data_IF_903303756418
#
_entry.id   IF_903303756418
#
_cell.length_a   1.000
_cell.length_b   1.000
_cell.length_c   1.000
_cell.angle_alpha   90.00
_cell.angle_beta   90.00
_cell.angle_gamma   90.00
#
_symmetry.space_group_name_H-M   'P 1'
#
loop_
_entity.id
_entity.type
_entity.pdbx_description
1 polymer ?
#
# COMPACT_ATOMS: atom_id res chain seq x y z
N UNK A 1 12.28 21.88 -16.88
CA UNK A 1 12.23 20.77 -15.76
C UNK A 1 11.76 20.28 -15.90
N UNK A 2 11.36 18.67 -16.30
CA UNK A 2 10.31 17.89 -16.11
C UNK A 2 9.86 17.60 -14.81
N UNK A 3 9.29 17.64 -13.69
CA UNK A 3 9.51 17.14 -12.58
C UNK A 3 8.77 16.27 -12.55
N UNK A 4 9.14 14.91 -12.86
CA UNK A 4 8.45 13.81 -13.46
C UNK A 4 8.54 13.00 -11.85
N UNK A 5 7.52 12.48 -10.83
CA UNK A 5 7.31 11.90 -9.54
C UNK A 5 8.03 10.39 -10.03
N UNK A 6 8.55 9.85 -9.03
CA UNK A 6 8.49 8.26 -9.44
C UNK A 6 7.14 7.84 -8.39
N UNK A 7 6.42 7.10 -9.05
CA UNK A 7 4.72 6.34 -8.12
C UNK A 7 4.84 5.12 -8.27
N UNK A 8 5.09 4.34 -7.33
CA UNK A 8 5.13 2.50 -7.33
C UNK A 8 3.80 2.41 -6.21
N UNK A 9 3.40 1.56 -6.31
CA UNK A 9 2.08 0.87 -5.40
C UNK A 9 2.85 -0.33 -4.90
N UNK A 10 3.38 -0.91 -3.53
CA UNK A 10 3.85 -2.39 -3.32
C UNK A 10 2.67 -2.59 -2.26
N UNK A 11 1.83 -4.08 -2.24
CA UNK A 11 1.74 -4.81 -1.89
C UNK A 11 2.64 -5.65 -1.08
N UNK A 12 2.44 -4.99 0.44
CA UNK A 12 3.35 -5.90 1.33
C UNK A 12 2.75 -7.25 1.96
N UNK A 13 3.39 -8.07 2.38
CA UNK A 13 3.29 -9.61 1.88
C UNK A 13 2.12 -9.32 3.70
N UNK A 14 0.74 -10.10 3.30
CA UNK A 14 0.25 -10.48 4.55
C UNK A 14 -0.67 -9.08 4.98
N UNK A 15 0.03 -7.47 4.69
CA UNK A 15 -0.29 -6.45 5.14
C UNK A 15 -1.07 -5.62 3.80
N UNK A 16 -1.08 -4.32 4.20
CA UNK A 16 -1.72 -3.23 3.29
C UNK A 16 -0.99 -3.09 1.82
N UNK A 17 -1.74 -2.09 0.67
CA UNK A 17 -1.22 -1.57 0.05
C UNK A 17 0.01 0.03 0.32
N UNK A 18 1.16 -0.35 -0.04
CA UNK A 18 2.04 1.54 0.33
C UNK A 18 1.62 1.89 -1.17
N UNK A 19 1.63 3.09 -0.74
CA UNK A 19 1.27 4.31 -2.16
C UNK A 19 2.80 5.09 -1.46
N UNK A 20 4.04 4.84 -2.68
CA UNK A 20 4.90 5.49 -2.85
C UNK A 20 5.19 6.29 -3.52
N UNK A 21 5.58 7.83 -2.95
CA UNK A 21 6.43 8.60 -4.02
C UNK A 21 7.62 9.28 -3.89
N UNK A 22 8.66 9.09 -5.16
CA UNK A 22 9.90 9.10 -4.71
C UNK A 22 10.68 8.45 -3.43
N UNK A 23 9.99 7.07 -3.37
CA UNK A 23 10.64 6.29 -2.50
C UNK A 23 10.32 6.50 -1.04
N UNK A 24 9.51 7.19 -0.99
CA UNK A 24 8.59 7.17 0.34
C UNK A 24 7.35 7.12 0.67
N UNK A 25 6.85 6.21 1.29
CA UNK A 25 5.64 5.92 1.64
C UNK A 25 4.75 7.14 2.23
N UNK A 26 3.53 7.73 1.15
CA UNK A 26 2.96 8.32 1.21
C UNK A 26 1.38 7.98 1.83
N UNK A 27 0.59 6.93 1.94
CA UNK A 27 -0.42 6.82 2.25
C UNK A 27 -0.18 4.89 2.20
N UNK A 28 -0.64 4.40 3.36
CA UNK A 28 -1.26 3.08 3.06
C UNK A 28 -2.51 2.54 3.29
N UNK A 29 -2.94 1.98 2.34
CA UNK A 29 -4.33 1.81 1.83
C UNK A 29 -4.70 0.29 2.69
N UNK A 30 -5.75 -0.31 2.50
CA UNK A 30 -6.09 -1.62 3.34
C UNK A 30 -6.61 -2.34 1.82
N UNK A 31 -5.85 -3.35 1.87
CA UNK A 31 -6.02 -4.30 1.14
C UNK A 31 -7.35 -5.44 1.28
N UNK A 32 -7.32 -5.53 2.88
CA UNK A 32 -7.61 -6.96 3.36
C UNK A 32 -9.00 -6.94 3.67
N UNK A 33 -10.29 -5.18 3.36
CA UNK A 33 -11.34 -5.40 3.39
C UNK A 33 -12.12 -5.17 4.71
N UNK A 34 -11.22 -5.25 5.77
CA UNK A 34 -11.84 -5.23 7.36
C UNK A 34 -11.58 -3.72 8.23
N UNK A 35 -10.66 -3.10 7.79
CA UNK A 35 -9.90 -2.13 8.20
C UNK A 35 -11.63 -1.03 8.65
N UNK A 36 -11.61 -0.15 10.04
CA UNK A 36 -12.31 0.36 10.42
C UNK A 36 -12.10 1.70 9.89
N UNK A 37 -11.17 2.41 9.02
CA UNK A 37 -11.00 3.52 9.02
C UNK A 37 -10.71 3.36 7.64
N UNK A 38 -11.55 2.95 6.68
CA UNK A 38 -11.31 2.73 4.93
C UNK A 38 -11.25 4.33 4.71
N UNK A 39 -10.28 4.19 3.26
CA UNK A 39 -10.00 3.66 2.93
C UNK A 39 -8.25 2.68 3.18
N UNK A 40 -8.05 3.68 3.92
CA UNK A 40 -6.44 3.24 4.91
C UNK A 40 -6.92 1.58 6.01
N UNK A 41 -5.53 1.66 5.39
CA UNK A 41 -4.98 0.56 6.60
C UNK A 41 -4.87 1.17 7.97
N UNK A 42 -5.38 0.06 9.33
CA UNK A 42 -6.04 0.44 10.56
C UNK A 42 -4.84 -0.83 11.10
N UNK A 43 -4.19 -1.62 10.46
CA UNK A 43 -3.75 -2.94 11.24
C UNK A 43 -4.57 -3.90 11.70
N UNK A 44 -6.08 -3.84 11.11
CA UNK A 44 -6.77 -5.02 11.61
C UNK A 44 -6.45 -6.50 10.47
N UNK A 45 -5.98 -6.16 9.62
CA UNK A 45 -5.33 -7.44 8.42
C UNK A 45 -4.68 -8.43 9.39
N UNK A 46 -3.78 -7.70 10.24
CA UNK A 46 -3.27 -8.81 11.43
C UNK A 46 -3.87 -9.58 12.38
N UNK A 47 -4.61 -8.64 12.73
CA UNK A 47 -5.92 -9.23 13.62
C UNK A 47 -6.83 -10.51 12.98
N UNK A 48 -7.08 -10.48 11.66
CA UNK A 48 -8.16 -11.47 10.62
C UNK A 48 -6.93 -12.68 10.56
N UNK A 49 -5.69 -12.30 10.60
CA UNK A 49 -4.70 -13.57 10.09
C UNK A 49 -4.60 -13.21 8.34
N UNK A 50 -5.25 -12.47 7.43
CA UNK A 50 -4.90 -12.19 6.16
C UNK A 50 -3.58 -12.40 5.61
N UNK A 51 -4.07 -13.90 4.47
CA UNK A 51 -2.97 -13.94 3.84
C UNK A 51 -2.52 -13.19 2.48
N UNK A 52 -1.83 -13.00 1.65
CA UNK A 52 -1.84 -12.40 0.21
C UNK A 52 -0.01 -12.27 0.41
N UNK A 53 0.64 -13.01 -0.87
CA UNK A 53 1.89 -12.52 -1.36
C UNK A 53 1.72 -10.75 -1.55
N UNK A 54 3.13 -11.17 -1.24
CA UNK A 54 3.65 -9.23 -1.75
C UNK A 54 3.80 -9.23 -3.81
N UNK A 55 3.40 -8.08 -3.84
CA UNK A 55 3.94 -7.67 -5.33
C UNK A 55 4.02 -6.21 -5.14
N UNK A 56 4.45 -5.17 -6.08
CA UNK A 56 4.95 -4.42 -6.68
C UNK A 56 4.55 -3.97 -8.24
N UNK A 57 4.01 -2.69 -8.27
CA UNK A 57 3.32 -2.05 -9.34
C UNK A 57 3.91 -0.74 -9.30
N UNK A 58 4.64 -0.29 -10.68
CA UNK A 58 5.25 1.10 -11.23
C UNK A 58 4.25 1.62 -11.76
N UNK A 59 3.73 2.81 -11.78
CA UNK A 59 2.68 3.36 -11.79
C UNK A 59 2.97 5.01 -12.56
N UNK A 60 4.18 5.35 -12.49
CA UNK A 60 5.27 6.51 -12.91
C UNK A 60 6.71 6.27 -12.85
N UNK A 61 7.15 6.48 -13.87
CA UNK A 61 8.51 6.63 -13.88
C UNK A 61 8.64 7.64 -15.03
#
# INVERSE_FOLDING_TARGET
>A
MSIMANVKIKAAKNGPLLVEVDDKTTVTLCRCGRSQTQPSCDGTHEKIDFKAEESEIKVLE
#
